data_IF_717937893921
#
_entry.id   IF_717937893921
#
_cell.length_a   1.000
_cell.length_b   1.000
_cell.length_c   1.000
_cell.angle_alpha   90.00
_cell.angle_beta   90.00
_cell.angle_gamma   90.00
#
_symmetry.space_group_name_H-M   'P 1'
#
loop_
_entity.id
_entity.type
_entity.pdbx_description
1 polymer ?
#
# COMPACT_ATOMS: atom_id res chain seq x y z
N UNK A 1 -26.44 6.53 -4.76
CA UNK A 1 -25.99 5.95 -4.13
C UNK A 1 -25.55 5.31 -4.85
N UNK A 2 -23.77 4.73 -5.60
CA UNK A 2 -23.80 3.13 -5.98
C UNK A 2 -23.82 2.27 -5.27
N UNK A 3 -25.17 1.20 -5.34
CA UNK A 3 -24.64 0.21 -4.54
C UNK A 3 -22.96 -0.47 -4.45
N UNK A 4 -22.39 0.06 -3.79
CA UNK A 4 -20.57 -1.20 -3.52
C UNK A 4 -21.34 -2.48 -3.09
N UNK A 5 -20.95 -3.36 -4.46
CA UNK A 5 -20.46 -4.69 -4.31
C UNK A 5 -19.62 -5.09 -3.17
N UNK A 6 -19.96 -5.98 -2.20
CA UNK A 6 -19.05 -6.34 -1.59
C UNK A 6 -19.17 -7.94 -1.39
N UNK A 7 -17.88 -8.36 -1.92
CA UNK A 7 -17.63 -9.94 -1.42
C UNK A 7 -17.64 -10.47 -0.16
N UNK A 8 -17.55 -12.12 -0.07
CA UNK A 8 -17.48 -12.49 1.23
C UNK A 8 -17.11 -13.81 0.85
N UNK A 9 -16.47 -13.98 -0.39
CA UNK A 9 -15.89 -15.69 -1.06
C UNK A 9 -14.72 -15.42 -0.38
N UNK A 10 -14.18 -16.20 -0.73
CA UNK A 10 -12.61 -16.55 -0.30
C UNK A 10 -11.49 -16.20 -1.33
N UNK A 11 -12.34 -16.19 -2.43
CA UNK A 11 -11.40 -16.34 -3.45
C UNK A 11 -11.90 -15.13 -4.13
N UNK A 12 -11.40 -13.71 -5.34
CA UNK A 12 -11.49 -13.68 -6.49
C UNK A 12 -10.85 -13.59 -7.95
N UNK A 13 -11.71 -13.46 -8.69
CA UNK A 13 -10.84 -14.55 -9.99
C UNK A 13 -9.93 -15.23 -9.79
N UNK A 14 -9.99 -16.16 -9.31
CA UNK A 14 -8.92 -17.55 -8.75
C UNK A 14 -8.26 -17.23 -7.92
N UNK A 15 -7.93 -15.96 -7.46
CA UNK A 15 -6.41 -15.44 -6.51
C UNK A 15 -7.67 -15.52 -4.84
N UNK A 16 -7.01 -16.15 -3.80
CA UNK A 16 -6.93 -16.07 -2.65
C UNK A 16 -7.14 -14.31 -1.70
N UNK A 17 -8.41 -14.11 -0.90
CA UNK A 17 -8.41 -12.57 -0.50
C UNK A 17 -8.64 -12.69 0.78
N UNK A 18 -8.76 -11.66 1.91
CA UNK A 18 -8.78 -11.60 3.18
C UNK A 18 -10.18 -11.39 3.70
N UNK A 19 -11.10 -12.87 2.77
CA UNK A 19 -12.38 -12.45 4.03
C UNK A 19 -12.52 -13.26 5.58
N UNK A 20 -13.62 -12.61 6.18
CA UNK A 20 -14.09 -14.00 6.93
C UNK A 20 -15.40 -13.72 7.22
N UNK A 21 -16.40 -14.54 6.44
CA UNK A 21 -17.95 -15.14 6.87
C UNK A 21 -18.51 -15.20 8.05
N UNK A 22 -17.40 -15.96 9.31
CA UNK A 22 -18.20 -15.59 10.59
C UNK A 22 -18.43 -14.37 11.19
N UNK A 23 -17.50 -13.40 11.01
CA UNK A 23 -17.30 -11.82 11.27
C UNK A 23 -17.49 -10.92 10.29
N UNK A 24 -18.22 -11.59 9.30
CA UNK A 24 -18.56 -10.57 8.52
C UNK A 24 -17.91 -9.16 7.70
N UNK A 25 -16.86 -9.62 7.59
CA UNK A 25 -15.54 -9.22 7.08
C UNK A 25 -15.64 -9.48 5.64
N UNK A 26 -16.54 -8.83 5.05
CA UNK A 26 -16.08 -8.61 3.24
C UNK A 26 -15.00 -7.64 2.78
N UNK A 27 -14.87 -7.61 1.26
CA UNK A 27 -14.07 -7.36 0.04
C UNK A 27 -14.60 -6.12 -0.40
N UNK A 28 -14.28 -5.27 -0.49
CA UNK A 28 -14.73 -3.98 -1.80
C UNK A 28 -14.58 -4.46 -3.07
N UNK A 29 -15.54 -5.35 -4.52
CA UNK A 29 -15.12 -5.80 -5.43
C UNK A 29 -14.58 -4.40 -6.37
N UNK A 30 -15.01 -3.53 -6.56
CA UNK A 30 -13.96 -1.78 -7.10
C UNK A 30 -12.55 -2.15 -6.24
N UNK A 31 -12.18 -2.03 -5.40
CA UNK A 31 -11.14 -1.83 -4.67
C UNK A 31 -10.18 -3.69 -5.79
N UNK A 32 -10.64 -4.98 -5.41
CA UNK A 32 -10.10 -6.12 -6.15
C UNK A 32 -9.95 -5.72 -7.06
N UNK A 33 -10.55 -5.54 -8.05
CA UNK A 33 -10.66 -5.15 -9.35
C UNK A 33 -9.96 -4.12 -9.60
N UNK A 34 -8.98 -3.47 -9.04
CA UNK A 34 -8.43 -2.49 -9.27
C UNK A 34 -7.10 -3.17 -9.00
N UNK A 35 -6.91 -3.72 -7.68
CA UNK A 35 -5.60 -4.55 -7.46
C UNK A 35 -5.54 -6.03 -8.55
N UNK A 36 -6.22 -6.36 -8.80
CA UNK A 36 -6.21 -7.21 -10.57
C UNK A 36 -5.38 -6.73 -11.49
N UNK A 37 -6.19 -5.51 -11.88
CA UNK A 37 -5.65 -4.77 -13.04
C UNK A 37 -4.93 -4.17 -12.96
N UNK A 38 -3.51 -3.80 -11.46
CA UNK A 38 -2.63 -3.44 -11.24
C UNK A 38 -1.90 -4.50 -11.23
N UNK A 39 -2.04 -5.40 -10.44
CA UNK A 39 -1.15 -6.65 -10.29
C UNK A 39 -0.88 -7.03 -11.67
N UNK A 40 -1.84 -7.99 -12.69
CA UNK A 40 -1.61 -7.92 -14.17
C UNK A 40 -0.90 -7.25 -14.84
N UNK A 41 -1.16 -5.72 -15.03
CA UNK A 41 -0.15 -5.02 -15.94
C UNK A 41 0.59 -4.89 -15.42
N UNK A 42 1.56 -4.77 -14.13
CA UNK A 42 3.53 -4.96 -13.78
C UNK A 42 3.64 -6.41 -14.34
N UNK A 43 2.90 -7.79 -13.94
CA UNK A 43 3.37 -8.91 -14.89
C UNK A 43 3.46 -9.05 -16.03
N UNK A 44 2.84 -8.55 -17.19
CA UNK A 44 2.41 -8.29 -18.27
C UNK A 44 3.97 -7.68 -18.80
N UNK A 45 3.79 -6.47 -18.02
CA UNK A 45 5.38 -5.03 -18.70
C UNK A 45 6.55 -5.68 -18.04
N UNK A 46 6.49 -6.31 -16.87
CA UNK A 46 8.22 -7.02 -16.36
C UNK A 46 7.91 -8.43 -16.03
N UNK A 47 9.16 -9.57 -16.69
CA UNK A 47 9.01 -10.79 -15.87
C UNK A 47 9.30 -10.85 -14.66
N UNK A 48 9.77 -9.58 -13.82
CA UNK A 48 10.32 -9.89 -12.86
C UNK A 48 9.75 -8.70 -12.09
N UNK A 49 8.79 -8.92 -10.96
CA UNK A 49 8.22 -6.91 -9.86
C UNK A 49 8.40 -7.89 -8.82
N UNK A 50 9.23 -6.60 -8.06
CA UNK A 50 8.97 -6.37 -6.29
C UNK A 50 7.78 -6.00 -5.82
N UNK A 51 7.34 -6.86 -5.18
CA UNK A 51 5.67 -6.21 -4.58
C UNK A 51 6.36 -5.99 -3.81
N UNK A 52 5.41 -4.80 -2.76
CA UNK A 52 5.88 -4.35 -1.50
C UNK A 52 4.76 -3.52 -0.82
N UNK A 53 4.25 -3.63 0.49
CA UNK A 53 3.39 -3.03 1.44
C UNK A 53 3.93 -2.24 2.50
N UNK A 54 3.36 -0.68 2.55
CA UNK A 54 3.64 0.37 3.32
C UNK A 54 2.30 0.78 4.09
N UNK A 55 2.60 0.96 4.95
CA UNK A 55 1.49 2.19 5.73
C UNK A 55 2.18 3.49 5.84
N UNK A 56 0.94 4.65 5.61
CA UNK A 56 1.27 5.90 5.83
C UNK A 56 0.66 6.71 6.88
N UNK A 57 0.94 6.42 7.92
CA UNK A 57 0.46 7.59 9.02
C UNK A 57 0.75 8.80 9.91
N UNK A 58 0.15 9.26 10.22
CA UNK A 58 0.09 10.88 11.15
C UNK A 58 0.73 10.69 12.30
N UNK A 59 1.53 11.50 12.56
CA UNK A 59 2.23 11.42 14.01
C UNK A 59 1.13 11.87 15.14
N UNK A 60 1.37 11.30 16.46
CA UNK A 60 0.05 11.66 17.48
C UNK A 60 0.23 12.79 17.68
N UNK A 61 -1.41 13.30 17.70
CA UNK A 61 -1.49 14.45 17.72
C UNK A 61 -1.45 15.34 16.70
N UNK A 62 -0.72 15.52 15.84
CA UNK A 62 -0.74 16.20 14.59
C UNK A 62 -1.99 17.07 14.06
N UNK A 63 -2.17 17.96 14.31
CA UNK A 63 -3.31 18.73 13.56
C UNK A 63 -3.77 18.51 11.93
N UNK A 64 -4.29 17.64 11.44
CA UNK A 64 -4.34 17.26 10.01
C UNK A 64 -5.64 17.51 9.62
N UNK A 65 -5.81 18.70 8.57
CA UNK A 65 -7.34 18.34 7.87
C UNK A 65 -7.88 17.31 7.48
N UNK A 66 -9.40 16.70 7.73
CA UNK A 66 -9.58 15.49 7.31
C UNK A 66 -9.66 15.08 5.37
N UNK A 67 -9.19 15.89 5.04
CA UNK A 67 -9.13 15.63 3.85
C UNK A 67 -7.69 14.70 3.05
N UNK A 68 -6.95 14.51 1.84
CA UNK A 68 -6.09 13.74 0.89
C UNK A 68 -5.25 14.88 0.95
N UNK A 69 -4.86 15.64 0.65
CA UNK A 69 -4.11 16.78 0.34
C UNK A 69 -2.97 16.39 0.75
N UNK A 70 -2.03 16.41 1.75
CA UNK A 70 -0.93 16.16 2.10
C UNK A 70 -0.58 14.34 1.35
N UNK A 71 -1.20 13.41 1.72
CA UNK A 71 -0.70 11.96 1.30
C UNK A 71 -0.83 12.10 -0.03
N UNK A 72 -1.81 13.34 -1.21
CA UNK A 72 -1.62 13.52 -2.71
C UNK A 72 -0.27 14.05 -2.90
N UNK A 73 0.09 15.07 -2.45
CA UNK A 73 1.35 15.62 -2.69
C UNK A 73 2.71 14.52 -2.02
N UNK A 74 2.94 13.91 -1.15
CA UNK A 74 3.57 13.22 -0.86
C UNK A 74 3.68 11.88 -2.11
N UNK A 75 2.44 11.26 -2.10
CA UNK A 75 2.60 10.03 -2.67
C UNK A 75 3.30 10.61 -4.50
N UNK A 76 2.63 11.49 -4.96
CA UNK A 76 2.89 11.90 -6.09
C UNK A 76 4.58 12.49 -6.38
N UNK A 77 5.07 12.95 -5.15
CA UNK A 77 6.72 13.14 -5.07
C UNK A 77 7.14 11.65 -5.12
N UNK A 78 6.44 10.81 -4.21
CA UNK A 78 7.48 9.89 -4.14
C UNK A 78 6.96 8.75 -5.57
N UNK A 79 6.14 8.65 -6.31
CA UNK A 79 5.99 7.37 -7.50
C UNK A 79 6.85 8.63 -8.84
N UNK A 80 6.67 10.08 -8.72
CA UNK A 80 7.91 10.60 -9.92
C UNK A 80 9.38 10.26 -9.40
N UNK A 81 9.63 10.13 -8.27
CA UNK A 81 11.19 10.11 -7.75
C UNK A 81 11.27 8.46 -8.32
N UNK A 82 10.19 7.60 -7.97
CA UNK A 82 10.84 6.24 -8.28
C UNK A 82 10.82 6.11 -9.56
N UNK A 83 10.19 6.91 -10.71
CA UNK A 83 10.03 6.64 -11.89
C UNK A 83 11.25 7.41 -12.33
N UNK A 84 11.61 8.40 -11.99
CA UNK A 84 13.46 9.16 -12.24
C UNK A 84 14.03 8.40 -12.21
N UNK A 85 14.01 7.52 -11.05
CA UNK A 85 14.80 6.67 -10.90
C UNK A 85 15.17 4.88 -11.99
N UNK A 86 14.14 4.95 -12.69
CA UNK A 86 13.77 3.72 -13.57
C UNK A 86 12.88 2.68 -13.26
N UNK A 87 12.52 2.39 -12.02
CA UNK A 87 11.80 1.41 -11.30
C UNK A 87 10.31 1.19 -12.26
N UNK A 88 9.80 1.81 -12.94
CA UNK A 88 8.58 2.00 -13.01
C UNK A 88 7.34 1.50 -11.99
N UNK A 89 7.42 2.54 -11.35
CA UNK A 89 6.36 1.98 -10.25
C UNK A 89 4.91 2.01 -10.66
N UNK A 90 3.93 1.03 -10.13
CA UNK A 90 2.83 1.09 -9.84
C UNK A 90 2.38 1.07 -8.46
N UNK A 91 1.22 1.52 -8.29
CA UNK A 91 0.50 1.34 -7.35
C UNK A 91 -0.57 1.50 -6.82
N UNK A 92 -1.28 1.13 -5.45
CA UNK A 92 -2.74 1.19 -4.88
C UNK A 92 -2.59 1.43 -3.93
N UNK A 93 -3.25 2.74 -3.23
CA UNK A 93 -3.33 3.24 -2.15
C UNK A 93 -4.65 3.01 -1.36
N UNK A 94 -5.27 2.90 -0.39
CA UNK A 94 -6.62 3.28 0.45
C UNK A 94 -6.39 3.87 1.42
N UNK A 95 -7.19 4.95 1.62
CA UNK A 95 -7.75 5.52 2.71
C UNK A 95 -8.70 4.75 3.72
N UNK A 96 -7.99 5.10 5.17
CA UNK A 96 -8.77 4.20 6.39
C UNK A 96 -8.77 5.10 7.27
N UNK A 97 -10.08 5.30 7.82
CA UNK A 97 -10.35 6.16 9.20
C UNK A 97 -11.03 6.05 10.40
N UNK A 98 -11.01 5.79 11.50
CA UNK A 98 -11.66 5.06 12.04
C UNK A 98 -11.62 5.96 13.31
N UNK A 99 -12.97 5.53 14.36
CA UNK A 99 -13.15 6.89 15.21
C UNK A 99 -11.86 7.25 16.59
N UNK A 100 -11.44 5.69 16.27
CA UNK A 100 -9.97 5.63 17.25
C UNK A 100 -8.84 5.83 16.87
N UNK A 101 -8.50 5.73 15.41
CA UNK A 101 -7.70 5.55 14.84
C UNK A 101 -7.60 6.86 13.66
N UNK A 102 -6.22 7.72 14.13
CA UNK A 102 -6.38 8.65 12.52
C UNK A 102 -6.23 8.11 11.66
N UNK A 103 -6.77 9.35 10.51
CA UNK A 103 -6.49 8.86 9.42
C UNK A 103 -5.45 8.15 8.87
N UNK A 104 -5.08 7.41 8.38
CA UNK A 104 -4.23 6.29 7.42
C UNK A 104 -4.43 5.83 6.43
N UNK A 105 -3.12 5.60 5.64
CA UNK A 105 -3.35 4.75 4.23
C UNK A 105 -2.50 3.71 4.30
N UNK A 106 -3.09 2.88 3.51
CA UNK A 106 -2.57 1.45 3.00
C UNK A 106 -2.12 1.33 1.82
N UNK A 107 -0.41 1.06 1.78
CA UNK A 107 -0.34 1.25 0.27
C UNK A 107 0.30 0.10 -0.63
N UNK A 108 -0.17 -0.40 -1.60
CA UNK A 108 0.91 -1.87 -2.33
C UNK A 108 1.68 -1.15 -3.64
N UNK A 109 2.70 -1.09 -3.35
CA UNK A 109 3.86 -0.74 -4.72
C UNK A 109 4.55 -2.02 -5.24
N UNK A 110 4.17 -1.83 -6.64
CA UNK A 110 5.24 -2.39 -7.45
C UNK A 110 5.82 -2.43 -8.30
N UNK A 111 7.62 -2.57 -8.46
CA UNK A 111 8.30 -1.85 -9.04
C UNK A 111 8.90 -2.92 -10.24
N UNK A 112 10.02 -2.43 -10.99
CA UNK A 112 10.62 -3.35 -12.18
C UNK A 112 11.70 -4.48 -10.89
N UNK A 113 11.60 -5.33 -11.28
CA UNK A 113 12.66 -5.91 -10.08
C UNK A 113 13.95 -6.16 -10.50
N UNK A 114 13.90 -6.20 -12.21
CA UNK A 114 15.77 -6.05 -12.47
C UNK A 114 16.41 -5.11 -12.08
N UNK A 115 15.37 -3.93 -11.25
CA UNK A 115 16.09 -2.58 -11.33
C UNK A 115 16.13 -2.59 -9.65
N UNK A 116 15.43 -3.62 -8.66
CA UNK A 116 15.71 -3.13 -7.37
C UNK A 116 15.21 -4.41 -7.09
N UNK A 117 15.91 -4.97 -5.64
CA UNK A 117 15.20 -6.11 -5.34
C UNK A 117 15.07 -5.84 -3.84
N UNK A 118 15.26 -5.06 -3.06
CA UNK A 118 15.10 -4.84 -2.07
C UNK A 118 14.44 -3.68 -1.33
N UNK A 119 13.57 -3.60 -0.46
CA UNK A 119 12.43 -2.36 0.27
C UNK A 119 13.24 -0.92 0.63
N UNK A 120 13.93 -1.29 1.50
CA UNK A 120 14.96 -0.82 2.46
C UNK A 120 14.85 0.92 1.99
N UNK A 121 15.48 0.63 0.80
CA UNK A 121 15.46 2.19 0.37
C UNK A 121 14.34 2.89 -0.04
N UNK A 122 13.18 2.27 -0.55
CA UNK A 122 12.05 2.58 -0.83
C UNK A 122 11.76 3.03 0.26
N UNK A 123 11.26 2.54 1.34
CA UNK A 123 10.72 2.67 2.45
C UNK A 123 11.74 4.03 3.27
N UNK A 124 13.22 3.98 3.44
CA UNK A 124 13.48 5.09 3.68
C UNK A 124 13.37 6.51 2.97
N UNK A 125 13.23 6.56 1.57
CA UNK A 125 12.98 7.55 0.45
C UNK A 125 11.97 7.79 0.79
N UNK A 126 10.61 7.02 1.08
CA UNK A 126 9.31 7.35 1.62
C UNK A 126 8.83 7.81 3.14
N UNK A 127 9.72 7.73 3.98
CA UNK A 127 9.88 8.13 5.00
C UNK A 127 10.45 9.69 5.02
N UNK A 128 11.40 9.84 4.38
CA UNK A 128 11.85 10.98 4.47
C UNK A 128 11.02 11.92 3.62
N UNK A 129 10.48 12.07 2.56
CA UNK A 129 9.38 12.51 2.17
C UNK A 129 8.13 12.68 2.41
N UNK A 130 7.37 12.17 3.41
CA UNK A 130 6.24 12.05 4.29
C UNK A 130 7.17 12.75 5.34
N UNK A 131 7.95 12.67 6.21
CA UNK A 131 8.36 13.88 6.54
C UNK A 131 8.57 15.03 6.53
N UNK A 132 9.05 15.22 5.41
CA UNK A 132 9.18 17.07 4.42
C UNK A 132 7.61 17.22 4.49
N UNK A 133 7.01 16.57 3.80
CA UNK A 133 5.32 16.57 3.42
C UNK A 133 4.95 17.78 4.48
N UNK A 134 4.84 16.65 5.52
CA UNK A 134 4.58 17.35 7.31
C UNK A 134 5.26 18.63 7.76
N UNK A 135 6.38 19.04 7.12
CA UNK A 135 7.24 19.71 7.80
C UNK A 135 7.88 19.82 8.88
N UNK A 136 7.84 18.28 9.27
CA UNK A 136 9.08 18.06 10.81
C UNK A 136 9.66 18.72 10.65
N UNK A 137 10.68 18.83 11.76
CA UNK A 137 12.21 19.23 12.18
C UNK A 137 12.84 17.68 12.05
N UNK A 138 14.29 17.80 11.79
CA UNK A 138 15.37 17.03 11.52
C UNK A 138 14.76 16.71 13.45
N UNK A 139 14.83 15.42 13.20
CA UNK A 139 15.08 13.91 14.47
C UNK A 139 16.66 13.88 14.82
N UNK A 140 17.03 15.18 15.37
CA UNK A 140 18.71 14.93 15.17
C UNK A 140 18.59 14.37 16.90
N UNK A 141 18.71 13.18 17.02
CA UNK A 141 19.37 11.89 17.99
C UNK A 141 21.06 11.90 18.03
N UNK A 142 21.61 12.79 17.79
CA UNK A 142 23.00 12.63 17.66
C UNK A 142 23.74 12.63 16.37
N UNK A 143 24.46 13.68 16.54
CA UNK A 143 25.66 14.66 14.84
C UNK A 143 25.52 12.62 13.79
N UNK A 144 25.50 11.80 13.91
CA UNK A 144 25.73 10.52 13.62
C UNK A 144 24.33 9.90 13.11
N UNK A 145 22.99 10.05 13.10
CA UNK A 145 22.07 9.11 13.26
C UNK A 145 20.86 10.45 12.87
N UNK A 146 19.99 10.27 11.66
CA UNK A 146 19.08 11.19 11.54
C UNK A 146 17.99 9.96 12.12
N UNK A 147 17.28 10.28 13.27
CA UNK A 147 16.29 8.96 13.32
C UNK A 147 15.20 9.68 13.07
N UNK A 148 14.13 8.40 11.91
CA UNK A 148 13.04 8.15 11.54
C UNK A 148 11.39 8.43 12.73
N UNK A 149 10.91 9.20 12.02
CA UNK A 149 9.44 9.50 12.97
C UNK A 149 8.60 7.88 13.10
N UNK A 150 8.99 6.68 12.30
CA UNK A 150 8.46 5.64 12.12
C UNK A 150 7.24 6.04 11.59
N UNK A 151 6.89 7.02 10.70
CA UNK A 151 5.51 7.30 10.26
C UNK A 151 4.86 6.20 8.82
N UNK A 152 6.24 5.52 8.37
CA UNK A 152 5.73 4.69 7.28
C UNK A 152 6.40 3.71 8.29
N UNK A 153 4.80 2.68 7.84
CA UNK A 153 5.37 1.20 8.83
C UNK A 153 5.53 -0.18 7.33
N UNK A 154 6.78 -0.35 7.10
CA UNK A 154 7.87 -1.16 6.35
C UNK A 154 6.62 -2.59 6.18
N UNK A 155 5.34 -2.84 6.83
CA UNK A 155 4.72 -4.12 6.87
C UNK A 155 5.18 -5.55 7.16
N UNK A 156 6.41 -5.34 7.53
CA UNK A 156 7.21 -6.79 7.50
C UNK A 156 6.82 -7.05 9.20
N UNK A 157 6.23 -6.77 9.88
CA UNK A 157 5.85 -7.48 10.99
C UNK A 157 4.46 -7.21 11.08
N UNK A 158 3.46 -7.84 11.91
CA UNK A 158 2.50 -7.97 12.50
C UNK A 158 1.98 -7.57 13.37
N UNK A 159 0.64 -6.97 14.22
CA UNK A 159 0.05 -6.35 15.66
C UNK A 159 1.01 -7.01 17.09
N UNK A 160 1.06 -8.51 16.06
CA UNK A 160 1.79 -9.42 17.53
C UNK A 160 3.30 -9.55 17.34
N UNK A 161 4.35 -8.79 16.69
CA UNK A 161 5.58 -9.01 16.01
C UNK A 161 5.84 -9.70 15.41
N UNK A 162 4.89 -10.74 15.38
CA UNK A 162 5.67 -12.05 14.44
C UNK A 162 5.96 -11.76 12.63
N UNK A 163 6.59 -12.16 12.23
CA UNK A 163 7.32 -12.23 10.93
C UNK A 163 6.35 -11.79 9.40
N UNK A 164 6.19 -10.98 8.66
CA UNK A 164 5.23 -10.99 7.63
C UNK A 164 5.92 -11.07 6.01
N UNK A 165 6.22 -11.96 5.45
CA UNK A 165 6.38 -11.53 4.21
C UNK A 165 6.35 -10.49 3.19
N UNK A 166 7.15 -9.48 3.05
CA UNK A 166 7.06 -8.45 2.74
C UNK A 166 8.31 -8.25 1.33
N UNK A 167 8.57 -7.33 0.70
CA UNK A 167 9.08 -7.81 -0.21
C UNK A 167 9.42 -8.77 -1.53
N UNK A 168 7.98 -9.24 -1.84
CA UNK A 168 8.16 -10.18 -2.27
C UNK A 168 8.42 -10.45 -3.94
N UNK A 169 9.69 -10.96 -4.15
CA UNK A 169 10.47 -10.93 -5.59
C UNK A 169 9.14 -11.67 -6.60
N UNK A 170 8.04 -11.59 -7.67
CA UNK A 170 7.94 -12.25 -8.86
C UNK A 170 8.64 -12.35 -10.14
N UNK A 171 9.19 -13.49 -9.91
CA UNK A 171 9.17 -14.23 -11.41
C UNK A 171 8.89 -14.97 -11.86
N UNK A 172 8.70 -14.26 -13.19
CA UNK A 172 8.00 -15.23 -14.06
C UNK A 172 8.52 -17.02 -14.70
N UNK A 173 9.71 -16.80 -14.67
CA UNK A 173 10.62 -18.19 -14.36
C UNK A 173 10.35 -18.88 -12.89
N UNK A 174 9.93 -18.57 -12.05
CA UNK A 174 10.01 -18.59 -10.93
C UNK A 174 8.83 -20.22 -11.04
N UNK A 175 9.39 -21.34 -10.35
CA UNK A 175 8.40 -22.75 -10.21
C UNK A 175 6.93 -22.12 -9.03
N UNK A 176 7.16 -21.18 -8.33
CA UNK A 176 6.47 -21.39 -7.20
C UNK A 176 5.70 -19.60 -7.41
N UNK A 177 5.67 -19.40 -8.88
CA UNK A 177 5.52 -17.89 -9.14
C UNK A 177 4.13 -17.84 -8.72
N UNK A 178 2.85 -19.13 -9.45
CA UNK A 178 1.79 -18.50 -8.69
C UNK A 178 1.39 -18.84 -7.58
N UNK A 179 2.81 -19.28 -6.63
CA UNK A 179 2.17 -19.62 -5.08
C UNK A 179 2.26 -17.89 -4.53
N UNK A 180 3.28 -17.87 -4.70
CA UNK A 180 3.81 -16.10 -4.73
C UNK A 180 2.93 -14.64 -4.81
N UNK A 181 2.66 -15.15 -6.16
CA UNK A 181 1.43 -13.91 -6.60
C UNK A 181 0.32 -14.12 -5.66
N UNK A 182 -0.25 -15.23 -5.63
CA UNK A 182 -1.44 -15.61 -4.64
C UNK A 182 -0.94 -15.21 -3.24
N UNK A 183 -0.72 -15.15 -3.03
CA UNK A 183 0.26 -14.66 -1.56
C UNK A 183 0.16 -13.03 -1.39
N UNK A 184 0.83 -12.54 -3.02
CA UNK A 184 0.87 -11.06 -2.90
C UNK A 184 -0.50 -10.35 -3.43
N UNK A 185 -1.73 -11.21 -3.68
CA UNK A 185 -2.84 -11.13 -3.92
C UNK A 185 -3.80 -10.26 -2.84
N UNK A 186 -3.64 -11.92 -2.08
CA UNK A 186 -4.47 -12.19 -0.41
C UNK A 186 -3.43 -11.01 0.52
N UNK A 187 -2.69 -10.20 0.58
CA UNK A 187 -1.90 -9.62 0.76
C UNK A 187 -2.55 -8.35 0.53
N UNK A 188 -2.63 -8.26 -0.58
CA UNK A 188 -3.02 -6.49 -1.24
C UNK A 188 -4.76 -6.56 -1.24
N UNK A 189 -5.33 -7.48 -0.87
CA UNK A 189 -7.08 -7.79 -0.34
C UNK A 189 -7.38 -6.95 0.58
N UNK A 190 -6.09 -7.14 1.94
CA UNK A 190 -6.20 -6.50 2.85
C UNK A 190 -7.08 -4.93 2.89
N UNK A 191 -6.34 -3.63 1.77
CA UNK A 191 -7.10 -3.00 1.15
C UNK A 191 -8.23 -2.75 0.86
N UNK A 192 -9.26 -3.79 0.56
CA UNK A 192 -10.27 -4.40 -0.11
C UNK A 192 -11.27 -4.13 1.38
N UNK A 193 -10.88 -4.66 2.93
CA UNK A 193 -11.41 -4.89 3.44
C UNK A 193 -12.51 -3.37 4.26
N UNK A 194 -13.65 -3.82 4.17
CA UNK A 194 -15.20 -2.91 4.97
C UNK A 194 -14.86 -2.50 5.72
N UNK A 195 -14.40 -2.99 7.21
CA UNK A 195 -14.47 -2.97 8.46
C UNK A 195 -14.30 -1.61 9.29
N UNK A 196 -13.24 -0.82 8.30
CA UNK A 196 -13.07 0.34 9.10
C UNK A 196 -13.06 1.45 8.19
N UNK A 197 -14.20 1.73 7.05
CA UNK A 197 -14.39 2.72 6.12
C UNK A 197 -15.82 3.20 5.85
N UNK A 198 -15.77 2.98 7.04
CA UNK A 198 -17.20 3.97 7.10
C UNK A 198 -17.39 5.55 7.96
N UNK A 199 -15.93 5.68 8.09
CA UNK A 199 -16.39 7.02 8.47
C UNK A 199 -15.31 8.04 7.78
N UNK A 200 -14.59 7.65 6.52
CA UNK A 200 -14.46 8.46 5.42
C UNK A 200 -15.63 9.89 4.72
N UNK A 201 -14.87 10.75 4.99
CA UNK A 201 -15.76 11.82 4.86
C UNK A 201 -16.48 11.93 3.14
N UNK A 202 -18.29 11.93 3.44
CA UNK A 202 -18.97 12.45 2.27
C UNK A 202 -17.98 13.10 1.13
N UNK A 203 -17.68 12.95 0.15
CA UNK A 203 -17.04 13.29 -1.15
C UNK A 203 -15.33 13.14 -1.18
N UNK A 204 -14.77 12.82 0.03
CA UNK A 204 -13.28 12.40 0.03
C UNK A 204 -13.08 10.97 -1.14
N UNK A 205 -12.27 10.94 -1.65
CA UNK A 205 -11.56 10.32 -2.63
C UNK A 205 -10.96 8.77 -1.14
N UNK A 206 -11.47 7.38 -1.64
CA UNK A 206 -11.34 6.64 -0.84
C UNK A 206 -9.57 5.78 -1.57
N UNK A 207 -9.86 5.93 -2.70
CA UNK A 207 -9.04 5.19 -3.59
C UNK A 207 -8.16 5.80 -4.55
N UNK A 208 -6.69 5.39 -4.57
CA UNK A 208 -5.63 5.97 -5.19
C UNK A 208 -5.04 5.19 -6.28
N UNK A 209 -4.49 4.79 -7.12
CA UNK A 209 -4.02 3.99 -8.25
C UNK A 209 -3.46 5.00 -8.99
N UNK A 210 -2.09 3.97 -9.66
CA UNK A 210 -1.45 4.36 -11.21
C UNK A 210 -2.57 4.28 -11.82
N UNK A 211 -2.33 4.58 -13.21
CA UNK A 211 -3.13 4.13 -13.96
C UNK A 211 -2.74 3.37 -14.46
N UNK A 212 -3.19 2.32 -15.61
CA UNK A 212 -3.33 1.51 -16.59
C UNK A 212 -2.54 1.42 -17.61
N UNK A 213 -1.26 1.03 -18.22
CA UNK A 213 -0.51 1.43 -19.16
C UNK A 213 -1.25 0.39 -20.53
N UNK A 214 -2.01 0.81 -21.75
CA UNK A 214 -2.59 0.10 -22.35
C UNK A 214 -1.30 -0.20 -23.87
#
# INVERSE_FOLDING_TARGET
>A
MRNERITYEEQYQGHPIMTDKEKQLGCKEAILQKIDQIMTDMSNRHSKVLFMRYDVRFPKGYGHPNDNELFSQFQETFIKNRKRAGYDPAYIAVRECSREKHQHYHVALMLDGHKTQNIHDHIQTAERLWEKTLNLPPKNDDARRTTSYGLIDDCMRNRQGQPQGNGVMLRRDDPEYKHKYDQCFRRCSYLAKVNQKDSSPKHQREVFSSRIQH
#
